data_IF_867854020239
#
_entry.id   IF_867854020239
#
_cell.length_a   1.000
_cell.length_b   1.000
_cell.length_c   1.000
_cell.angle_alpha   90.00
_cell.angle_beta   90.00
_cell.angle_gamma   90.00
#
_symmetry.space_group_name_H-M   'P 1'
#
loop_
_entity.id
_entity.type
_entity.pdbx_description
1 polymer ?
#
# COMPACT_ATOMS: atom_id res chain seq x y z
N UNK A 1 -11.16 -20.61 13.26
CA UNK A 1 -9.83 -19.90 12.76
C UNK A 1 -9.98 -18.37 12.62
N UNK A 2 -9.55 -17.33 13.17
CA UNK A 2 -9.74 -16.47 12.54
C UNK A 2 -8.66 -16.18 11.38
N UNK A 3 -9.16 -15.56 10.10
CA UNK A 3 -8.03 -15.13 9.45
C UNK A 3 -8.05 -13.73 8.68
N UNK A 4 -7.56 -13.42 7.85
CA UNK A 4 -7.43 -12.10 7.37
C UNK A 4 -8.66 -11.81 6.39
N UNK A 5 -9.36 -12.91 5.90
CA UNK A 5 -10.44 -12.75 5.08
C UNK A 5 -11.82 -12.41 6.39
N UNK A 6 -11.49 -12.46 7.05
CA UNK A 6 -12.69 -11.96 8.10
C UNK A 6 -12.54 -10.43 8.72
N UNK A 7 -11.78 -10.22 8.01
CA UNK A 7 -11.70 -8.47 8.16
C UNK A 7 -11.71 -7.55 7.21
N UNK A 8 -12.89 -6.71 7.03
CA UNK A 8 -12.85 -5.74 6.36
C UNK A 8 -11.81 -5.30 5.43
N UNK A 9 -11.42 -4.86 4.28
CA UNK A 9 -9.86 -4.93 3.71
C UNK A 9 -9.97 -3.60 3.67
N UNK A 10 -10.02 -2.83 3.97
CA UNK A 10 -10.22 -1.25 3.92
C UNK A 10 -9.48 -0.85 5.67
N UNK A 11 -10.06 -1.87 6.37
CA UNK A 11 -9.69 -1.59 8.02
C UNK A 11 -7.91 -2.66 7.62
N UNK A 12 -8.44 -3.83 7.38
CA UNK A 12 -6.65 -4.10 7.25
C UNK A 12 -5.77 -3.94 6.46
N UNK A 13 -5.96 -3.31 5.29
CA UNK A 13 -5.36 -2.33 4.32
C UNK A 13 -4.64 -1.14 5.30
N UNK A 14 -5.46 -0.04 6.06
CA UNK A 14 -4.91 1.09 6.56
C UNK A 14 -3.98 0.30 7.23
N UNK A 15 -4.49 -0.14 8.69
CA UNK A 15 -3.27 -0.15 9.45
C UNK A 15 -1.82 -1.59 9.20
N UNK A 16 -2.26 -2.23 7.73
CA UNK A 16 -1.03 -2.48 7.70
C UNK A 16 -0.23 -1.71 6.84
N UNK A 17 -0.81 -0.95 6.25
CA UNK A 17 -0.05 0.25 5.43
C UNK A 17 1.22 1.16 6.32
N UNK A 18 0.52 1.19 7.99
CA UNK A 18 1.25 2.09 8.96
C UNK A 18 1.86 1.05 9.19
N UNK A 19 1.78 -0.19 9.49
CA UNK A 19 3.00 -1.01 9.95
C UNK A 19 4.15 -0.91 9.09
N UNK A 20 3.92 -1.20 7.42
CA UNK A 20 4.52 -1.18 6.64
C UNK A 20 5.48 0.10 6.80
N UNK A 21 4.98 1.39 7.27
CA UNK A 21 5.66 2.43 7.12
C UNK A 21 6.44 2.39 8.02
N UNK A 22 6.08 1.76 9.26
CA UNK A 22 7.66 1.81 11.01
C UNK A 22 8.84 0.72 10.31
N UNK A 23 8.49 0.17 9.38
CA UNK A 23 9.78 -0.96 9.16
C UNK A 23 10.82 -0.61 8.46
N UNK A 24 12.03 -0.19 8.97
CA UNK A 24 13.15 -0.02 7.99
C UNK A 24 13.59 -0.72 6.59
N UNK A 25 13.72 -1.61 6.99
CA UNK A 25 13.21 -3.26 5.40
C UNK A 25 12.36 -2.63 4.66
N UNK A 26 11.74 -1.43 4.87
CA UNK A 26 9.92 -1.50 3.87
C UNK A 26 10.33 0.24 3.51
N UNK A 27 11.14 0.42 2.32
CA UNK A 27 10.83 1.93 2.32
C UNK A 27 10.88 2.16 0.59
N UNK A 28 9.93 3.39 0.55
CA UNK A 28 9.37 3.34 -0.69
C UNK A 28 10.63 4.01 -1.96
N UNK A 29 10.76 3.40 -3.06
CA UNK A 29 11.91 3.64 -3.76
C UNK A 29 11.82 5.09 -4.51
N UNK A 30 12.83 5.99 -4.59
CA UNK A 30 13.22 7.29 -4.74
C UNK A 30 11.86 7.86 -5.86
N UNK A 31 11.52 7.42 -6.75
CA UNK A 31 10.84 7.07 -8.03
C UNK A 31 9.08 7.35 -7.68
N UNK A 32 9.27 6.70 -6.51
CA UNK A 32 7.34 6.59 -5.87
C UNK A 32 6.89 7.99 -6.02
N UNK A 33 7.55 8.97 -5.66
CA UNK A 33 7.48 10.35 -5.30
C UNK A 33 6.44 10.99 -6.86
N UNK A 34 7.06 10.58 -7.59
CA UNK A 34 6.79 11.53 -8.65
C UNK A 34 5.95 10.73 -10.32
N UNK A 35 6.19 9.53 -9.84
CA UNK A 35 5.25 8.53 -11.23
C UNK A 35 4.28 8.41 -11.08
N UNK A 36 3.37 7.87 -11.99
CA UNK A 36 2.35 7.83 -12.23
C UNK A 36 1.65 6.22 -11.81
N UNK A 37 0.75 5.85 -11.50
CA UNK A 37 0.47 4.49 -11.22
C UNK A 37 0.80 3.69 -12.39
N UNK A 38 0.02 4.10 -13.49
CA UNK A 38 -0.22 3.05 -14.77
C UNK A 38 -0.46 4.55 -16.09
N UNK A 39 -0.42 3.65 -16.94
CA UNK A 39 -0.24 4.94 -18.27
C UNK A 39 -1.89 5.51 -18.37
N UNK A 40 -2.70 4.75 -18.11
CA UNK A 40 -3.89 6.04 -17.99
C UNK A 40 -4.19 6.40 -17.61
N UNK A 41 -3.53 7.23 -16.40
CA UNK A 41 -3.20 8.19 -15.14
C UNK A 41 -3.17 9.28 -15.78
N UNK A 42 -3.64 10.52 -15.74
CA UNK A 42 -2.77 11.68 -16.24
C UNK A 42 -1.64 12.06 -15.23
N UNK A 43 -2.03 11.34 -13.68
CA UNK A 43 -1.47 12.75 -12.45
C UNK A 43 -1.12 11.61 -11.75
N UNK A 44 -0.24 11.94 -10.94
CA UNK A 44 0.32 11.44 -9.82
C UNK A 44 -0.48 10.72 -8.62
N UNK A 45 -0.44 9.93 -7.71
CA UNK A 45 -1.58 9.92 -6.44
C UNK A 45 -1.26 11.01 -5.47
N UNK A 46 -1.87 11.33 -5.12
CA UNK A 46 -2.25 12.79 -4.23
C UNK A 46 -2.13 12.21 -2.49
N UNK A 47 -2.24 11.01 -2.35
CA UNK A 47 -1.16 10.62 -1.09
C UNK A 47 0.08 9.87 -0.87
N UNK A 48 0.60 11.17 0.43
CA UNK A 48 2.20 10.32 0.37
C UNK A 48 2.50 9.15 0.46
N UNK A 49 1.58 8.64 1.66
CA UNK A 49 1.72 7.00 2.00
C UNK A 49 1.06 6.35 0.87
N UNK A 50 0.92 6.83 -0.50
CA UNK A 50 -0.13 5.65 -1.49
C UNK A 50 0.99 4.32 -2.11
N UNK A 51 2.31 3.87 -1.61
CA UNK A 51 3.04 3.55 -1.97
C UNK A 51 3.06 2.12 -1.06
N UNK A 52 2.92 2.47 0.08
CA UNK A 52 2.68 1.84 1.75
C UNK A 52 1.27 1.04 1.26
N UNK A 53 0.45 2.01 1.21
CA UNK A 53 -1.46 1.33 0.58
C UNK A 53 -1.17 0.04 -0.29
N UNK A 54 -0.33 0.74 -1.25
CA UNK A 54 -0.08 -0.41 -2.72
C UNK A 54 0.22 -1.62 -2.21
N UNK A 55 1.07 -1.66 -1.36
CA UNK A 55 1.79 -2.61 -0.85
C UNK A 55 1.05 -3.60 0.03
N UNK A 56 0.56 -2.82 1.00
CA UNK A 56 -0.55 -3.73 1.71
C UNK A 56 -1.66 -4.42 1.03
N UNK A 57 -1.97 -3.11 0.28
CA UNK A 57 -3.11 -4.51 -0.94
C UNK A 57 -2.67 -5.58 -1.68
N UNK A 58 -1.45 -5.04 -2.46
CA UNK A 58 -0.94 -6.28 -2.83
C UNK A 58 -0.56 -7.77 -1.89
N UNK A 59 -0.07 -7.16 -0.80
CA UNK A 59 0.44 -8.57 0.36
C UNK A 59 -1.12 -9.08 0.33
N UNK A 60 -2.35 -8.67 1.03
CA UNK A 60 -3.65 -9.12 0.99
C UNK A 60 -3.73 -9.85 0.03
N UNK A 61 -3.47 -9.62 -1.35
CA UNK A 61 -4.11 -10.10 -2.63
C UNK A 61 -3.29 -11.21 -3.47
N UNK A 62 -2.18 -11.58 -2.58
CA UNK A 62 -1.92 -12.50 -3.05
C UNK A 62 -1.32 -13.45 -1.60
N UNK A 63 -1.17 -13.35 -0.22
CA UNK A 63 -1.71 -13.98 0.61
C UNK A 63 -3.22 -14.60 0.63
#
# INVERSE_FOLDING_TARGET
MTTYHDVPSDLLIGELSARLAEMDAINPPEWSAIVKTGTHRERPPSQDNWWYIRSAAILRKVG
#
